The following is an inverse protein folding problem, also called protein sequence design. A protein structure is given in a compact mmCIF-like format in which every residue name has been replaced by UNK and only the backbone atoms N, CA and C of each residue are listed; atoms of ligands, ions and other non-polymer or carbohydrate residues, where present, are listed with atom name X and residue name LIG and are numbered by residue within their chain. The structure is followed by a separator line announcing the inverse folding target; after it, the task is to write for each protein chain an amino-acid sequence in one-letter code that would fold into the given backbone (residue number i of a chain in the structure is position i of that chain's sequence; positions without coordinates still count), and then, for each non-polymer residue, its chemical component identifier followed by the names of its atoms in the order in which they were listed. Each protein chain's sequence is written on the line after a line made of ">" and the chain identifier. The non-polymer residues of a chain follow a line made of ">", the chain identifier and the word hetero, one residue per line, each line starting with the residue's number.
data_IF_536104959783
#
_entry.id   IF_536104959783
#
_cell.length_a   1.000
_cell.length_b   1.000
_cell.length_c   1.000
_cell.angle_alpha   90.00
_cell.angle_beta   90.00
_cell.angle_gamma   90.00
#
_symmetry.space_group_name_H-M   'P 1'
#
loop_
_entity.id
_entity.type
_entity.pdbx_description
1 polymer ?
#
# COMPACT_ATOMS: atom_id res chain seq x y z
N UNK A 1 -10.27 6.12 -2.12
CA UNK A 1 -9.69 6.45 -3.44
C UNK A 1 -9.59 5.50 -4.45
N UNK A 2 -10.35 5.21 -5.19
CA UNK A 2 -10.47 3.20 -5.76
C UNK A 2 -9.15 3.58 -7.23
N UNK A 3 -8.77 4.55 -7.66
CA UNK A 3 -8.58 4.77 -8.91
C UNK A 3 -6.66 3.92 -9.01
N UNK A 4 -6.36 4.45 -7.94
CA UNK A 4 -5.14 3.84 -7.77
C UNK A 4 -4.80 2.32 -7.39
N UNK A 5 -5.52 1.95 -6.54
CA UNK A 5 -5.41 0.53 -5.66
C UNK A 5 -6.30 -0.64 -6.88
N UNK A 6 -6.96 -0.19 -7.80
CA UNK A 6 -7.18 -0.94 -9.16
C UNK A 6 -5.81 -1.27 -10.14
N UNK A 7 -5.18 -0.24 -10.69
CA UNK A 7 -4.48 -0.47 -11.04
C UNK A 7 -3.23 -1.22 -10.53
N UNK A 8 -3.03 -1.52 -9.21
CA UNK A 8 -2.16 -2.63 -8.75
C UNK A 8 -2.67 -3.83 -8.19
N UNK A 9 -3.74 -3.53 -8.03
CA UNK A 9 -4.86 -5.40 -8.69
C UNK A 9 -4.69 -5.94 -9.35
N UNK A 10 -4.55 -4.72 -10.98
CA UNK A 10 -4.50 -5.36 -11.98
C UNK A 10 -3.49 -6.41 -12.56
N UNK A 11 -2.26 -5.21 -11.86
CA UNK A 11 -0.73 -5.67 -11.50
C UNK A 11 -0.45 -6.88 -11.02
N UNK A 12 -1.13 -7.06 -9.89
CA UNK A 12 -0.58 -8.67 -9.43
C UNK A 12 -1.33 -9.23 -10.20
N UNK A 13 -2.48 -9.54 -10.62
CA UNK A 13 -2.59 -10.34 -11.32
C UNK A 13 -2.04 -10.98 -12.45
N UNK A 14 -2.03 -9.45 -13.37
CA UNK A 14 -1.18 -9.77 -14.62
C UNK A 14 0.73 -10.69 -14.35
N UNK A 15 1.05 -9.96 -13.60
CA UNK A 15 2.17 -10.22 -13.56
C UNK A 15 2.19 -11.83 -12.41
N UNK A 16 1.21 -12.40 -11.81
CA UNK A 16 0.95 -13.43 -11.00
C UNK A 16 1.77 -13.14 -9.69
N UNK A 17 1.94 -12.37 -9.15
CA UNK A 17 2.55 -11.87 -7.75
C UNK A 17 1.16 -11.72 -6.93
N UNK A 18 1.99 -11.90 -5.43
CA UNK A 18 0.74 -12.41 -4.33
C UNK A 18 2.10 -11.35 -3.06
N UNK A 19 1.00 -10.39 -2.96
CA UNK A 19 2.26 -9.44 -1.60
C UNK A 19 1.39 -10.38 -0.17
N UNK A 20 0.68 -11.48 0.01
CA UNK A 20 0.06 -12.13 0.96
C UNK A 20 1.24 -12.83 1.99
N UNK A 21 1.53 -12.51 3.16
CA UNK A 21 2.16 -12.38 4.26
C UNK A 21 3.79 -11.90 3.72
N UNK A 22 3.68 -10.92 2.39
CA UNK A 22 5.24 -10.54 2.01
C UNK A 22 5.24 -9.38 2.82
N UNK A 23 6.82 -8.57 3.27
CA UNK A 23 7.15 -7.26 3.73
C UNK A 23 7.14 -6.36 2.04
N UNK A 24 6.24 -5.30 1.94
CA UNK A 24 6.26 -5.06 0.92
C UNK A 24 6.54 -3.55 1.13
N UNK A 25 7.11 -2.55 0.22
CA UNK A 25 7.56 -0.88 -0.12
C UNK A 25 6.78 -0.65 -1.05
N UNK A 26 6.15 0.29 -0.50
CA UNK A 26 5.33 1.29 -1.41
C UNK A 26 5.98 2.87 -1.40
N UNK A 27 6.32 2.84 -2.38
CA UNK A 27 7.53 4.84 -2.96
C UNK A 27 6.29 5.46 -3.42
N UNK A 28 6.29 6.58 -3.32
CA UNK A 28 4.51 7.61 -3.23
C UNK A 28 3.65 6.99 -3.30
N UNK A 29 3.56 7.31 -1.37
CA UNK A 29 1.84 6.52 -0.96
C UNK A 29 0.86 7.11 -1.20
N UNK A 30 1.60 8.75 -1.28
CA UNK A 30 0.35 9.79 -1.56
C UNK A 30 -0.89 9.66 -0.31
N UNK A 31 -1.60 9.60 -0.82
CA UNK A 31 -3.32 9.38 0.21
C UNK A 31 -3.24 8.03 0.32
N UNK A 32 -2.75 7.12 0.04
CA UNK A 32 -2.80 5.86 0.30
C UNK A 32 -3.34 4.12 -0.49
N UNK A 33 -3.99 4.55 -1.65
CA UNK A 33 -4.42 3.43 -2.74
C UNK A 33 -3.62 2.57 -2.63
N UNK A 34 -2.68 2.38 -3.24
CA UNK A 34 -1.75 1.20 -3.13
C UNK A 34 -1.82 0.55 -1.67
N UNK A 35 -1.41 1.33 -0.92
CA UNK A 35 -1.15 0.82 0.25
C UNK A 35 -2.37 0.12 0.94
N UNK A 36 -3.58 0.58 0.45
CA UNK A 36 -4.88 0.02 0.58
C UNK A 36 -5.15 -1.28 -0.24
N UNK A 37 -4.36 -1.50 -1.25
CA UNK A 37 -4.81 -2.64 -1.94
C UNK A 37 -3.69 -3.98 -1.33
N UNK A 38 -2.57 -3.41 -1.35
CA UNK A 38 -1.53 -4.52 -0.95
C UNK A 38 -2.21 -5.15 0.71
N UNK A 39 -2.68 -4.04 1.90
CA UNK A 39 -3.32 -4.64 2.93
C UNK A 39 -4.27 -5.14 2.74
N UNK A 40 -5.15 -5.19 1.87
CA UNK A 40 -6.45 -6.05 0.73
C UNK A 40 -5.75 -7.57 0.18
N UNK A 41 -4.99 -7.35 0.18
CA UNK A 41 -4.57 -8.44 -0.83
C UNK A 41 -3.48 -9.16 0.46
N UNK A 42 -3.49 -8.54 1.69
CA UNK A 42 -2.93 -10.03 2.98
C UNK A 42 -1.40 -9.35 3.07
N UNK A 43 -0.60 -8.78 2.78
CA UNK A 43 1.11 -7.77 3.09
C UNK A 43 0.60 -7.58 4.61
N UNK A 44 2.02 -8.80 5.06
CA UNK A 44 2.01 -8.51 6.68
C UNK A 44 2.59 -7.38 7.07
N UNK A 45 2.88 -6.45 5.96
CA UNK A 45 3.99 -5.59 6.45
C UNK A 45 4.23 -4.52 5.53
N UNK A 46 3.66 -3.23 5.62
CA UNK A 46 4.25 -2.64 4.45
C UNK A 46 4.95 -0.88 4.85
N UNK A 47 5.95 -0.46 4.41
CA UNK A 47 6.63 0.63 4.48
C UNK A 47 5.85 1.38 3.60
N UNK A 48 5.30 2.41 3.96
CA UNK A 48 5.08 4.06 3.27
C UNK A 48 5.81 5.21 2.83
N UNK A 49 6.09 5.21 2.13
CA UNK A 49 7.34 6.15 1.58
C UNK A 49 6.59 7.24 1.04
N UNK A 50 6.87 8.12 1.25
CA UNK A 50 6.20 9.61 0.51
C UNK A 50 6.70 10.85 0.80
N UNK A 51 7.35 11.75 -0.20
CA UNK A 51 7.72 12.86 -0.05
C UNK A 51 6.62 14.31 0.43
N UNK A 52 5.77 14.41 0.37
CA UNK A 52 5.06 14.61 0.77
C UNK A 52 4.65 14.74 1.98
N UNK A 53 4.35 15.51 2.84
CA UNK A 53 4.28 16.04 4.29
C UNK A 53 2.36 15.22 4.67
N UNK A 54 2.21 14.65 5.48
CA UNK A 54 0.73 14.35 6.26
C UNK A 54 0.00 14.03 5.14
N UNK A 55 0.12 12.95 3.68
CA UNK A 55 -0.50 12.66 3.06
C UNK A 55 -1.64 11.39 3.12
N UNK A 56 -0.66 10.52 4.03
CA UNK A 56 -1.13 9.25 4.33
C UNK A 56 -2.35 9.21 4.80
N UNK A 57 -3.60 8.86 4.51
CA UNK A 57 -4.98 8.65 5.02
C UNK A 57 -4.73 8.14 6.30
N UNK A 58 -5.58 9.06 7.92
CA UNK A 58 -5.15 8.42 9.25
C UNK A 58 -5.02 7.23 9.25
N UNK A 59 -6.35 6.37 8.45
CA UNK A 59 -6.53 4.95 9.06
C UNK A 59 -5.30 4.02 8.84
N UNK A 60 -4.70 4.62 7.44
CA UNK A 60 -3.52 3.54 6.93
C UNK A 60 -2.53 4.28 7.91
N UNK A 61 -1.73 5.36 8.99
CA UNK A 61 -0.80 5.48 9.67
C UNK A 61 -1.14 4.81 10.73
N UNK A 62 -0.52 3.32 10.36
CA UNK A 62 -0.86 2.47 11.38
C UNK A 62 0.64 2.38 12.26
N UNK A 63 0.81 2.61 13.55
CA UNK A 63 2.20 2.47 14.45
C UNK A 63 3.47 3.51 14.19
N UNK A 64 2.97 4.37 14.54
CA UNK A 64 4.22 5.16 15.03
C UNK A 64 4.81 4.07 15.94
N UNK A 65 6.39 3.47 15.36
CA UNK A 65 6.94 2.25 16.34
C UNK A 65 7.03 2.71 17.89
N UNK A 66 6.24 1.40 18.52
CA UNK A 66 6.85 1.50 20.07
C UNK A 66 8.58 0.72 19.37
#
# INVERSE_FOLDING_TARGET
>A
MPCAALKLDHALMEFGLSPNKAICLNFGASTGGFTEALLANGAAKIYALDVGYGQLHARLQMARGA
#
